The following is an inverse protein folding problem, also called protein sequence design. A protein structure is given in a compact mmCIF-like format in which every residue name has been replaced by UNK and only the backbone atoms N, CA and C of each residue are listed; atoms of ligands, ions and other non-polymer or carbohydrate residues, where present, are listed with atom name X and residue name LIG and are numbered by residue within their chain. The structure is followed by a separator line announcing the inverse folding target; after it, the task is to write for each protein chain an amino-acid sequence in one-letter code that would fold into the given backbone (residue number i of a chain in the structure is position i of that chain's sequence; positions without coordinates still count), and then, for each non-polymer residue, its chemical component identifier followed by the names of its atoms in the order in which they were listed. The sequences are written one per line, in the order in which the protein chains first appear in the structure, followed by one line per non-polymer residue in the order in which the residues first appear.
data_IF_132576843061
#
_entry.id   IF_132576843061
#
_cell.length_a   1.000
_cell.length_b   1.000
_cell.length_c   1.000
_cell.angle_alpha   90.00
_cell.angle_beta   90.00
_cell.angle_gamma   90.00
#
_symmetry.space_group_name_H-M   'P 1'
#
loop_
_entity.id
_entity.type
_entity.pdbx_description
1 polymer ?
#
# COMPACT_ATOMS: atom_id res chain seq x y z
N UNK A 1 0.93 14.02 -10.77
CA UNK A 1 0.62 12.77 -11.78
C UNK A 1 -0.71 12.16 -11.43
N UNK A 2 -1.63 11.81 -12.27
CA UNK A 2 -3.09 11.47 -11.42
C UNK A 2 -3.20 10.23 -11.24
N UNK A 3 -2.74 9.45 -11.53
CA UNK A 3 -2.48 8.23 -10.98
C UNK A 3 -1.70 7.88 -9.94
N UNK A 4 -0.86 8.76 -9.06
CA UNK A 4 0.03 8.90 -8.42
C UNK A 4 -1.28 9.58 -6.90
N UNK A 5 -2.08 10.45 -7.48
CA UNK A 5 -2.93 11.15 -7.08
C UNK A 5 -4.01 10.22 -6.51
N UNK A 6 -4.37 9.76 -7.32
CA UNK A 6 -5.61 8.58 -6.86
C UNK A 6 -5.12 7.78 -6.50
N UNK A 7 -3.83 6.86 -6.28
CA UNK A 7 -3.03 6.39 -5.54
C UNK A 7 -3.18 6.43 -3.95
N UNK A 8 -3.00 7.34 -3.72
CA UNK A 8 -2.95 8.47 -2.52
C UNK A 8 -4.27 8.50 -1.95
N UNK A 9 -4.73 8.50 -2.75
CA UNK A 9 -6.41 8.96 -2.42
C UNK A 9 -7.36 7.67 -1.72
N UNK A 10 -6.79 7.29 -2.77
CA UNK A 10 -7.20 5.25 -2.40
C UNK A 10 -6.94 4.56 -1.05
N UNK A 11 -5.49 5.11 -1.22
CA UNK A 11 -5.27 4.86 0.55
C UNK A 11 -5.35 5.26 1.44
N UNK A 12 -5.46 6.52 1.56
CA UNK A 12 -6.27 7.18 2.47
C UNK A 12 -7.63 7.40 2.66
N UNK A 13 -8.53 6.99 1.94
CA UNK A 13 -9.73 6.29 2.07
C UNK A 13 -10.03 4.50 2.06
N UNK A 14 -8.96 3.61 2.10
CA UNK A 14 -9.47 2.32 1.95
C UNK A 14 -10.13 1.90 0.79
N UNK A 15 -10.10 2.80 -0.44
CA UNK A 15 -11.01 2.82 -1.43
C UNK A 15 -10.32 1.67 -2.25
N UNK A 16 -10.75 0.28 -2.36
CA UNK A 16 -10.64 -0.56 -2.96
C UNK A 16 -10.98 -0.61 -4.61
N UNK A 17 -12.02 0.35 -4.90
CA UNK A 17 -12.65 0.36 -6.32
C UNK A 17 -11.63 1.05 -6.87
N UNK A 18 -10.89 2.62 -6.10
CA UNK A 18 -10.16 2.84 -6.67
C UNK A 18 -8.66 2.53 -6.70
N UNK A 19 -8.12 1.59 -6.27
CA UNK A 19 -7.12 0.46 -6.10
C UNK A 19 -7.34 0.12 -7.30
N UNK A 20 -8.43 -0.38 -7.77
CA UNK A 20 -8.80 -1.62 -8.93
C UNK A 20 -8.20 -0.16 -10.02
N UNK A 21 -8.57 1.20 -10.02
CA UNK A 21 -8.37 1.86 -11.36
C UNK A 21 -7.32 1.81 -11.69
N UNK A 22 -6.20 2.21 -10.57
CA UNK A 22 -5.12 2.41 -10.83
C UNK A 22 -3.83 1.14 -10.87
N UNK A 23 -4.31 0.29 -10.63
CA UNK A 23 -3.83 -1.16 -10.08
C UNK A 23 -3.40 -1.77 -12.18
N UNK A 24 -2.01 -2.28 -12.53
CA UNK A 24 -2.19 -2.92 -13.74
C UNK A 24 -2.74 -4.59 -13.28
N UNK A 25 -3.02 -4.98 -14.61
CA UNK A 25 -3.79 -6.39 -14.33
C UNK A 25 -2.69 -7.24 -13.47
N UNK A 26 -1.22 -7.40 -13.24
CA UNK A 26 -0.87 -8.01 -12.29
C UNK A 26 0.03 -7.09 -11.52
N UNK A 27 -0.06 -6.86 -10.33
CA UNK A 27 0.77 -6.07 -9.64
C UNK A 27 1.49 -7.07 -8.31
N UNK A 28 2.75 -6.69 -8.57
CA UNK A 28 4.19 -7.04 -7.05
C UNK A 28 3.75 -5.99 -5.83
N UNK A 29 3.31 -7.09 -5.17
CA UNK A 29 3.20 -6.32 -3.93
C UNK A 29 3.88 -6.83 -3.08
N UNK A 30 4.34 -5.97 -2.07
CA UNK A 30 5.86 -6.55 -0.91
C UNK A 30 5.46 -6.15 0.10
N UNK A 31 4.32 -6.27 1.09
CA UNK A 31 3.95 -5.48 2.81
C UNK A 31 4.97 -5.91 3.62
N UNK A 32 5.00 -5.65 4.48
CA UNK A 32 6.03 -5.96 5.51
C UNK A 32 5.89 -7.35 6.08
N UNK A 33 4.71 -7.08 6.58
CA UNK A 33 4.48 -8.96 7.12
C UNK A 33 4.90 -10.14 5.58
N UNK A 34 5.41 -10.12 4.51
CA UNK A 34 5.34 -11.22 3.60
C UNK A 34 6.30 -10.83 2.77
N UNK A 35 6.22 -11.86 1.73
CA UNK A 35 6.82 -12.23 0.64
C UNK A 35 6.45 -11.17 -0.35
N UNK A 36 7.26 -11.17 -1.36
CA UNK A 36 6.94 -10.83 -2.54
C UNK A 36 6.42 -11.65 -3.54
N UNK A 37 5.00 -10.75 -4.05
CA UNK A 37 4.27 -12.09 -4.72
C UNK A 37 3.19 -10.82 -5.82
N UNK A 38 3.38 -11.84 -7.20
CA UNK A 38 2.56 -11.02 -7.90
C UNK A 38 1.14 -11.29 -7.75
N UNK A 39 0.53 -10.39 -8.06
CA UNK A 39 -1.11 -11.00 -7.69
C UNK A 39 -1.53 -10.57 -8.78
N UNK A 40 -3.02 -10.87 -9.31
CA UNK A 40 -3.99 -10.15 -10.06
C UNK A 40 -4.76 -8.86 -9.60
N UNK A 41 -4.96 -7.90 -10.29
CA UNK A 41 -5.37 -7.11 -9.77
C UNK A 41 -6.49 -6.94 -8.42
N UNK A 42 -7.86 -7.64 -8.65
CA UNK A 42 -8.91 -7.77 -7.61
C UNK A 42 -7.96 -8.32 -6.43
N UNK A 43 -7.00 -8.72 -6.41
CA UNK A 43 -6.64 -9.61 -5.42
C UNK A 43 -5.39 -8.29 -4.71
N UNK A 44 -4.88 -7.40 -5.41
CA UNK A 44 -3.76 -6.74 -4.74
C UNK A 44 -4.70 -5.56 -4.70
N UNK A 45 -5.40 -4.90 -5.00
CA UNK A 45 -6.62 -3.73 -4.55
C UNK A 45 -7.26 -4.55 -3.13
N UNK A 46 -7.86 -6.00 -3.13
CA UNK A 46 -8.14 -6.52 -1.81
C UNK A 46 -7.17 -6.34 -0.35
N UNK A 47 -5.79 -6.39 -1.35
CA UNK A 47 -4.81 -6.41 -0.08
C UNK A 47 -4.50 -5.22 0.32
N UNK A 48 -4.47 -4.16 -0.56
CA UNK A 48 -3.73 -3.12 -0.10
C UNK A 48 -5.07 -2.39 0.31
N UNK A 49 -6.35 -2.75 0.63
CA UNK A 49 -7.46 -1.83 0.91
C UNK A 49 -7.65 -2.46 2.76
N UNK A 50 -6.79 -3.57 3.05
CA UNK A 50 -6.70 -4.32 3.96
C UNK A 50 -6.11 -4.02 4.54
N UNK A 51 -4.08 -3.29 4.26
CA UNK A 51 -3.82 -2.42 4.51
C UNK A 51 -3.94 -1.15 5.01
N UNK A 52 -4.25 -0.33 4.45
CA UNK A 52 -4.87 0.55 4.72
C UNK A 52 -5.99 0.60 5.98
N UNK A 53 -6.73 -0.04 6.50
CA UNK A 53 -7.65 -0.10 7.14
C UNK A 53 -7.19 -1.01 8.18
N UNK A 54 -5.88 -1.19 7.92
CA UNK A 54 -5.02 -1.86 9.21
C UNK A 54 -4.57 -0.69 10.32
N UNK A 55 -4.28 0.56 9.58
CA UNK A 55 -3.87 2.23 9.88
C UNK A 55 -4.92 3.43 9.61
N UNK A 56 -6.23 3.07 10.77
CA UNK A 56 -6.96 4.26 10.24
C UNK A 56 -6.41 5.31 10.55
N UNK A 57 -6.73 6.22 10.11
CA UNK A 57 -6.41 7.70 9.88
C UNK A 57 -5.20 8.12 9.24
N UNK A 58 -4.46 7.31 7.96
CA UNK A 58 -3.04 6.72 7.66
C UNK A 58 -3.07 8.19 6.50
N UNK A 59 -2.31 8.93 6.66
CA UNK A 59 -2.32 10.73 5.56
C UNK A 59 -1.23 10.23 4.89
N UNK A 60 -1.11 10.65 3.78
CA UNK A 60 -0.05 11.17 2.64
C UNK A 60 0.82 12.26 3.36
N UNK A 61 2.05 11.84 3.73
CA UNK A 61 3.48 13.23 3.91
C UNK A 61 3.75 14.12 3.15
N UNK A 62 4.18 13.26 1.92
CA UNK A 62 5.04 13.22 1.36
C UNK A 62 4.82 12.37 -0.40
N UNK A 63 5.30 13.47 -1.39
CA UNK A 63 5.11 12.44 -2.54
C UNK A 63 6.49 12.93 -3.03
N UNK A 64 7.29 11.98 -3.96
CA UNK A 64 8.47 12.19 -4.76
C UNK A 64 8.34 11.27 -6.25
N UNK A 65 9.20 12.27 -7.28
CA UNK A 65 9.14 11.10 -8.62
C UNK A 65 10.62 11.31 -8.46
N UNK A 66 11.17 10.02 -8.63
CA UNK A 66 12.31 9.14 -8.29
C UNK A 66 12.84 9.39 -9.88
N UNK A 67 11.96 9.26 -10.97
CA UNK A 67 12.52 8.61 -12.29
C UNK A 67 12.76 7.47 -12.32
N UNK A 68 12.63 6.87 -13.97
CA UNK A 68 12.70 5.99 -14.38
C UNK A 68 10.79 5.44 -14.09
N UNK A 69 9.94 6.27 -14.06
CA UNK A 69 8.34 5.23 -13.29
C UNK A 69 8.55 4.94 -11.63
N UNK A 70 9.28 5.84 -11.16
CA UNK A 70 9.52 5.01 -9.86
C UNK A 70 9.01 6.12 -8.98
N UNK A 71 8.01 5.98 -7.85
CA UNK A 71 7.78 7.16 -7.16
C UNK A 71 7.60 6.22 -5.92
N UNK A 72 7.66 7.75 -4.76
CA UNK A 72 7.96 7.50 -3.49
C UNK A 72 6.80 8.30 -2.71
N UNK A 73 6.11 7.72 -2.13
CA UNK A 73 4.98 8.21 -0.88
C UNK A 73 4.97 7.97 0.47
N UNK A 74 5.24 8.83 1.31
CA UNK A 74 5.42 8.99 2.74
C UNK A 74 3.93 8.91 3.12
N UNK A 75 4.15 8.09 4.15
CA UNK A 75 2.67 8.17 4.97
C UNK A 75 3.22 8.32 6.30
N UNK A 76 1.63 8.58 7.32
CA UNK A 76 1.65 8.70 8.69
C UNK A 76 0.41 8.01 8.73
N UNK A 77 0.70 7.15 9.95
CA UNK A 77 -1.15 6.80 10.63
C UNK A 77 -0.19 6.10 11.96
N UNK A 78 -1.14 5.11 12.12
CA UNK A 78 -0.89 4.59 13.80
C UNK A 78 -1.72 3.08 13.91
N UNK A 79 -1.27 2.00 14.16
CA UNK A 79 -1.69 0.89 14.10
C UNK A 79 -1.99 0.15 16.09
N UNK A 80 -3.33 0.04 16.42
CA UNK A 80 -3.66 -0.63 17.78
C UNK A 80 -2.82 0.58 18.97
N UNK A 81 -2.64 1.70 18.23
CA UNK A 81 -2.47 3.49 19.03
C UNK A 81 -0.86 3.31 19.06
N UNK A 82 0.04 2.84 18.34
CA UNK A 82 1.44 2.80 17.73
C UNK A 82 1.15 3.56 17.05
N UNK A 83 1.98 4.34 16.71
CA UNK A 83 2.24 5.69 15.65
C UNK A 83 3.43 5.00 14.90
N UNK A 84 3.06 4.88 13.84
CA UNK A 84 4.10 4.56 12.19
C UNK A 84 4.22 5.31 11.18
N UNK A 85 5.06 5.34 10.24
CA UNK A 85 5.78 5.88 9.24
C UNK A 85 6.04 4.96 8.37
N UNK A 86 5.32 5.23 7.05
CA UNK A 86 5.84 4.06 6.05
C UNK A 86 5.93 4.64 4.58
N UNK A 87 7.15 4.26 4.10
CA UNK A 87 7.14 4.76 2.77
C UNK A 87 6.57 3.33 1.74
N UNK A 88 5.73 3.95 0.76
CA UNK A 88 5.45 2.99 -0.35
C UNK A 88 6.51 3.48 -1.69
N UNK A 89 6.99 3.18 -2.19
CA UNK A 89 7.83 2.81 -3.35
C UNK A 89 6.90 2.01 -4.49
N UNK A 90 6.75 3.13 -5.46
CA UNK A 90 5.64 2.48 -6.51
C UNK A 90 6.23 2.32 -7.64
N UNK A 91 5.95 1.69 -8.44
CA UNK A 91 6.85 1.49 -10.25
C UNK A 91 5.06 1.67 -11.13
N UNK A 92 5.15 2.40 -12.22
CA UNK A 92 4.18 2.63 -13.08
C UNK A 92 4.82 1.73 -14.38
N UNK A 93 3.84 0.69 -14.95
CA UNK A 93 4.31 0.21 -16.60
C UNK A 93 4.13 1.25 -17.57
N UNK A 94 4.24 0.95 -18.61
CA UNK A 94 4.03 1.89 -20.11
C UNK A 94 2.76 2.16 -19.97
N UNK A 95 1.73 1.70 -19.74
CA UNK A 95 0.59 2.28 -19.51
C UNK A 95 -0.06 3.07 -18.87
N UNK A 96 0.72 3.15 -17.50
CA UNK A 96 0.52 4.28 -16.77
C UNK A 96 -0.06 3.62 -15.57
N UNK A 97 -0.16 2.48 -15.25
CA UNK A 97 -0.82 1.60 -14.23
C UNK A 97 0.37 1.20 -13.10
N UNK A 98 0.12 1.03 -12.04
CA UNK A 98 0.78 0.51 -10.80
C UNK A 98 1.04 -0.53 -11.04
N UNK A 99 2.65 -1.62 -11.23
CA UNK A 99 2.26 -2.78 -11.41
C UNK A 99 3.40 -3.18 -10.16
N UNK A 100 4.22 -2.43 -9.44
CA UNK A 100 4.72 -3.17 -8.20
C UNK A 100 4.70 -1.63 -7.32
N UNK A 101 4.94 -2.23 -6.06
CA UNK A 101 4.47 -2.09 -4.85
C UNK A 101 5.55 -2.30 -3.50
N UNK A 102 6.22 -1.59 -3.16
CA UNK A 102 6.91 -2.04 -2.42
C UNK A 102 6.55 -1.11 -0.72
N UNK A 103 6.09 -1.54 0.46
CA UNK A 103 6.45 -0.95 1.28
C UNK A 103 7.57 -0.80 2.62
N UNK A 104 7.59 0.25 3.14
CA UNK A 104 8.57 0.28 4.19
C UNK A 104 8.26 0.65 5.75
N UNK A 105 8.26 -0.08 6.50
CA UNK A 105 7.25 0.80 7.64
C UNK A 105 8.68 0.72 8.42
N UNK A 106 8.17 2.14 9.54
CA UNK A 106 8.74 2.04 10.79
C UNK A 106 7.83 2.66 12.10
N UNK A 107 8.38 2.22 13.47
CA UNK A 107 9.83 1.80 13.76
C UNK A 107 9.63 0.45 13.57
N UNK A 108 10.25 0.01 14.37
CA UNK A 108 9.96 -1.62 14.43
C UNK A 108 8.89 -2.69 15.21
N UNK A 109 8.68 -1.97 16.27
CA UNK A 109 7.58 -2.14 17.29
C UNK A 109 6.09 -2.03 16.39
N UNK A 110 6.26 -1.08 15.67
CA UNK A 110 4.72 -0.49 15.23
C UNK A 110 4.80 -1.57 13.96
N UNK A 111 5.78 -1.77 13.21
CA UNK A 111 5.96 -2.43 12.39
C UNK A 111 5.49 -3.98 12.44
N UNK A 112 5.96 -4.74 13.10
CA UNK A 112 5.54 -6.03 14.14
C UNK A 112 4.02 -6.01 14.62
N UNK A 113 3.36 -4.60 14.84
CA UNK A 113 2.25 -5.28 15.46
C UNK A 113 1.05 -5.14 14.06
N UNK A 114 1.95 -4.10 13.02
CA UNK A 114 1.04 -4.08 11.48
C UNK A 114 1.43 -5.38 11.27
N UNK A 115 2.43 -6.01 10.88
CA UNK A 115 2.32 -7.08 10.65
C UNK A 115 1.59 -8.38 11.12
N UNK A 116 1.34 -8.21 12.32
CA UNK A 116 0.25 -8.88 13.06
C UNK A 116 -1.25 -9.00 12.93
N UNK A 117 -1.43 -7.77 12.55
CA UNK A 117 -3.05 -7.44 11.90
C UNK A 117 -3.02 -7.75 10.80
N UNK A 118 -2.03 -7.15 10.01
CA UNK A 118 -2.66 -7.56 8.74
C UNK A 118 -2.68 -8.95 8.28
N UNK A 119 -1.81 -10.16 8.80
CA UNK A 119 -1.62 -11.39 8.60
C UNK A 119 -3.02 -11.82 9.17
N UNK A 120 -3.90 -11.24 10.58
CA UNK A 120 -5.21 -12.13 10.37
C UNK A 120 -6.00 -11.44 9.51
N UNK A 121 -6.03 -9.98 8.94
CA UNK A 121 -7.34 -9.50 8.03
C UNK A 121 -6.75 -10.39 7.34
N UNK A 122 -6.10 -10.93 6.28
CA UNK A 122 -5.49 -11.63 5.26
C UNK A 122 -6.18 -13.15 5.07
N UNK A 123 -6.19 -13.60 6.76
CA UNK A 123 -6.67 -15.04 6.65
C UNK A 123 -8.01 -15.69 6.00
N UNK A 124 -8.49 -16.17 4.89
CA UNK A 124 -9.64 -16.94 5.32
C UNK A 124 -10.35 -17.17 5.61
N UNK A 125 -11.59 -16.54 6.00
CA UNK A 125 -12.78 -16.26 6.93
C UNK A 125 -13.77 -18.02 6.94
N UNK A 126 -13.46 -18.87 7.96
CA UNK A 126 -14.37 -19.59 8.16
C UNK A 126 -15.59 -19.65 8.16
#
# INVERSE_FOLDING_TARGET
MKVIENYKRAIENSDENLLKEVFAPQVRVEIPAGASLNHPVNTASYIMSQVAKTAPGITCTLTADAGNNWYFLGFEGQVKGQKLQAVDQVHLNKDGKIDQLIIYMRPIPAAQKFAEVIIQRLQPTR
#
